data_IF_918135357500
#
_entry.id   IF_918135357500
#
_cell.length_a   1.000
_cell.length_b   1.000
_cell.length_c   1.000
_cell.angle_alpha   90.00
_cell.angle_beta   90.00
_cell.angle_gamma   90.00
#
_symmetry.space_group_name_H-M   'P 1'
#
loop_
_entity.id
_entity.type
_entity.pdbx_description
1 polymer ?
#
# COMPACT_ATOMS: atom_id res chain seq x y z
N UNK A 1 6.56 -17.53 -24.89
CA UNK A 1 5.62 -19.12 -24.32
C UNK A 1 5.71 -17.88 -22.98
N UNK A 2 4.17 -18.10 -22.45
CA UNK A 2 3.60 -17.35 -21.23
C UNK A 2 2.95 -18.01 -19.81
N UNK A 3 3.55 -17.71 -18.80
CA UNK A 3 3.01 -18.98 -17.92
C UNK A 3 2.56 -17.76 -16.93
N UNK A 4 1.39 -17.86 -16.47
CA UNK A 4 0.71 -17.36 -15.10
C UNK A 4 0.45 -17.95 -13.81
N UNK A 5 0.80 -17.22 -12.74
CA UNK A 5 1.03 -18.43 -11.41
C UNK A 5 -0.12 -16.92 -10.27
N UNK A 6 -1.11 -17.80 -9.94
CA UNK A 6 -1.87 -16.96 -8.78
C UNK A 6 -1.61 -17.65 -7.69
N UNK A 7 -1.32 -16.64 -6.27
CA UNK A 7 -0.96 -17.21 -5.35
C UNK A 7 -1.91 -16.57 -4.73
N UNK A 8 -1.94 -16.77 -3.04
CA UNK A 8 -2.30 -16.63 -1.69
C UNK A 8 -1.96 -14.92 -1.25
N UNK A 9 -2.62 -14.83 -1.00
CA UNK A 9 -2.40 -13.05 -0.16
C UNK A 9 -0.80 -12.91 0.87
N UNK A 10 -0.59 -14.26 1.37
CA UNK A 10 0.13 -14.77 2.58
C UNK A 10 1.51 -15.16 1.34
N UNK A 11 1.83 -15.26 0.43
CA UNK A 11 2.56 -16.32 -0.17
C UNK A 11 3.86 -15.34 -0.38
N UNK A 12 5.00 -15.63 0.09
CA UNK A 12 6.23 -14.80 0.09
C UNK A 12 6.74 -14.89 -1.40
N UNK A 13 6.40 -13.59 -1.95
CA UNK A 13 6.52 -13.26 -3.52
C UNK A 13 8.40 -13.18 -3.55
N UNK A 14 8.97 -12.61 -2.06
CA UNK A 14 10.07 -12.37 -2.45
C UNK A 14 11.06 -13.11 -2.78
N UNK A 15 10.73 -15.06 -2.27
CA UNK A 15 11.04 -15.78 -2.34
C UNK A 15 10.80 -16.72 -3.69
N UNK A 16 9.41 -17.13 -3.72
CA UNK A 16 8.87 -17.04 -5.68
C UNK A 16 9.72 -16.49 -6.59
N UNK A 17 9.55 -15.21 -6.46
CA UNK A 17 10.32 -14.46 -7.66
C UNK A 17 12.11 -15.22 -7.83
N UNK A 18 12.82 -14.97 -6.69
CA UNK A 18 14.03 -15.90 -6.93
C UNK A 18 14.18 -17.45 -7.56
N UNK A 19 13.25 -17.68 -6.79
CA UNK A 19 13.43 -19.25 -7.19
C UNK A 19 12.67 -19.39 -8.79
N UNK A 20 12.12 -18.53 -9.47
CA UNK A 20 11.28 -18.57 -10.52
C UNK A 20 12.83 -17.75 -11.38
N UNK A 21 13.44 -16.82 -10.96
CA UNK A 21 14.77 -16.48 -11.96
C UNK A 21 15.65 -17.31 -11.78
N UNK A 22 15.84 -18.21 -11.04
CA UNK A 22 16.92 -19.34 -11.38
C UNK A 22 16.36 -20.50 -12.33
N UNK A 23 15.38 -20.38 -12.66
CA UNK A 23 14.92 -21.63 -13.86
C UNK A 23 15.48 -21.27 -15.35
N UNK A 24 16.38 -22.08 -15.69
CA UNK A 24 16.86 -21.49 -16.67
C UNK A 24 16.00 -21.76 -18.02
N UNK A 25 15.80 -20.93 -18.84
CA UNK A 25 15.01 -20.49 -19.94
C UNK A 25 14.00 -19.60 -19.74
N UNK A 26 13.58 -19.28 -18.32
CA UNK A 26 13.14 -17.73 -17.82
C UNK A 26 13.43 -16.55 -18.05
N UNK A 27 13.10 -15.55 -19.17
CA UNK A 27 13.82 -14.35 -19.62
C UNK A 27 13.12 -13.19 -18.00
N UNK A 28 11.75 -13.04 -18.05
CA UNK A 28 11.41 -12.44 -16.45
C UNK A 28 10.73 -12.52 -15.67
N UNK A 29 10.20 -12.50 -15.08
CA UNK A 29 9.22 -12.41 -13.89
C UNK A 29 8.69 -10.92 -13.33
N UNK A 30 7.35 -10.86 -14.06
CA UNK A 30 7.06 -9.70 -13.31
C UNK A 30 5.58 -9.66 -12.05
N UNK A 31 5.22 -9.15 -11.47
CA UNK A 31 4.29 -9.17 -10.39
C UNK A 31 3.43 -7.90 -10.35
N UNK A 32 1.92 -8.30 -10.67
CA UNK A 32 0.87 -7.73 -10.39
C UNK A 32 0.55 -6.91 -9.40
N UNK A 33 1.30 -5.59 -9.46
CA UNK A 33 1.40 -4.40 -8.39
C UNK A 33 -0.10 -4.37 -7.47
N UNK A 34 -1.08 -4.62 -8.45
CA UNK A 34 -2.78 -4.45 -8.16
C UNK A 34 -3.34 -4.70 -7.00
N UNK A 35 -2.40 -6.39 -6.50
CA UNK A 35 -2.63 -6.76 -4.73
C UNK A 35 -1.95 -6.66 -4.39
N UNK A 36 -1.00 -5.93 -3.80
CA UNK A 36 0.15 -5.10 -2.76
C UNK A 36 -0.86 -4.56 -1.69
N UNK A 37 -0.70 -5.85 -0.81
CA UNK A 37 -0.70 -5.72 0.50
C UNK A 37 0.30 -4.50 1.58
N UNK A 38 0.03 -3.46 1.53
CA UNK A 38 1.08 -2.89 2.20
C UNK A 38 0.75 -2.92 4.16
N UNK A 39 1.58 -3.59 4.49
CA UNK A 39 1.63 -3.73 6.34
C UNK A 39 1.74 -2.53 6.60
N UNK A 40 1.30 -2.19 7.98
CA UNK A 40 1.47 -0.67 8.32
C UNK A 40 2.64 -0.43 8.92
N UNK A 41 4.00 -1.15 9.35
CA UNK A 41 4.60 -0.75 9.82
C UNK A 41 5.67 -0.28 8.06
N UNK A 42 5.40 -0.87 6.99
CA UNK A 42 5.96 -0.41 5.78
C UNK A 42 5.46 1.11 5.68
N UNK A 43 4.01 1.31 6.00
CA UNK A 43 3.29 2.70 5.42
C UNK A 43 3.83 3.80 5.95
N UNK A 44 4.12 3.15 7.71
CA UNK A 44 4.99 3.89 9.18
C UNK A 44 6.24 4.61 8.50
N UNK A 45 6.77 3.65 7.68
CA UNK A 45 8.40 4.14 7.48
C UNK A 45 8.58 4.73 6.31
N UNK A 46 7.64 5.15 5.25
CA UNK A 46 7.47 5.34 4.48
C UNK A 46 7.93 7.02 4.29
N UNK A 47 8.71 7.61 3.45
CA UNK A 47 8.92 8.81 3.07
C UNK A 47 8.10 9.58 2.81
N UNK A 48 6.73 8.47 2.28
CA UNK A 48 5.64 9.72 2.01
C UNK A 48 4.72 10.07 2.79
N UNK A 49 4.73 9.08 3.56
CA UNK A 49 4.09 8.81 5.10
C UNK A 49 4.66 9.97 6.52
N UNK A 50 5.97 10.59 6.25
CA UNK A 50 6.83 11.39 6.81
C UNK A 50 6.25 12.57 6.51
N UNK A 51 6.25 13.09 5.43
CA UNK A 51 5.55 14.04 4.44
C UNK A 51 3.89 14.70 4.73
N UNK A 52 3.22 14.07 4.79
CA UNK A 52 1.92 13.47 4.83
C UNK A 52 1.56 14.29 6.13
N UNK A 53 2.28 13.49 7.26
CA UNK A 53 2.38 13.79 8.73
C UNK A 53 2.72 15.48 8.80
N UNK A 54 4.14 15.83 8.67
CA UNK A 54 4.18 17.05 8.78
C UNK A 54 3.53 17.90 7.75
N UNK A 55 2.81 17.92 6.39
CA UNK A 55 1.36 18.45 6.18
C UNK A 55 0.51 19.13 7.19
N UNK A 56 -0.24 17.89 8.33
CA UNK A 56 -0.88 17.33 8.61
C UNK A 56 -0.56 18.73 10.14
N UNK A 57 0.61 18.54 10.47
CA UNK A 57 0.88 19.37 11.61
C UNK A 57 1.16 21.17 11.37
N UNK A 58 1.57 21.34 10.14
CA UNK A 58 1.54 22.73 9.43
C UNK A 58 0.38 23.28 9.17
N UNK A 59 -1.15 22.07 8.42
CA UNK A 59 -2.39 22.05 9.15
C UNK A 59 -2.75 23.17 9.90
N UNK A 60 -3.28 22.05 11.42
CA UNK A 60 -2.76 21.93 12.46
C UNK A 60 -2.63 23.42 12.66
N UNK A 61 -1.30 23.70 12.78
CA UNK A 61 -1.02 25.03 12.92
C UNK A 61 -1.57 26.08 12.22
N UNK A 62 -2.09 26.10 10.68
CA UNK A 62 -2.47 27.65 10.69
C UNK A 62 -4.32 27.11 10.54
N UNK A 63 -4.41 26.75 11.50
CA UNK A 63 -6.45 26.52 11.58
C UNK A 63 -7.39 25.88 10.23
N UNK A 64 -6.16 25.08 9.34
CA UNK A 64 -6.90 24.49 8.45
C UNK A 64 -6.91 23.00 8.83
N UNK A 65 -7.82 22.66 9.85
CA UNK A 65 -8.41 21.82 10.44
C UNK A 65 -9.99 21.39 10.02
N UNK A 66 -10.62 20.81 10.66
CA UNK A 66 -12.09 20.45 10.80
C UNK A 66 -12.34 19.74 11.99
N UNK A 67 -13.31 19.92 12.93
CA UNK A 67 -13.56 19.12 14.05
C UNK A 67 -14.09 17.91 13.89
N UNK A 68 -13.97 17.09 14.51
CA UNK A 68 -14.68 15.68 14.54
C UNK A 68 -15.93 15.93 14.57
N UNK A 69 -16.81 15.31 14.08
CA UNK A 69 -18.27 15.36 14.58
C UNK A 69 -18.65 14.28 14.02
N UNK A 70 -19.67 14.04 14.67
CA UNK A 70 -20.53 12.70 13.90
C UNK A 70 -21.12 13.11 12.73
N UNK A 71 -21.64 13.99 12.16
CA UNK A 71 -21.58 14.32 10.82
C UNK A 71 -20.52 14.75 9.41
N UNK A 72 -19.17 14.99 10.32
CA UNK A 72 -18.37 14.75 9.69
C UNK A 72 -17.76 12.97 9.27
N UNK A 73 -18.11 12.51 10.17
CA UNK A 73 -18.19 10.81 10.53
C UNK A 73 -19.19 10.36 9.29
N UNK A 74 -20.40 10.64 9.05
CA UNK A 74 -21.64 10.34 8.29
C UNK A 74 -21.14 10.81 6.90
N UNK A 75 -20.81 11.77 6.96
CA UNK A 75 -19.98 12.25 5.22
C UNK A 75 -18.74 11.77 4.63
N UNK A 76 -17.71 11.29 5.73
CA UNK A 76 -16.57 10.34 5.68
C UNK A 76 -16.92 8.85 4.87
N UNK A 77 -17.89 8.55 5.84
CA UNK A 77 -17.83 6.88 5.84
C UNK A 77 -19.35 6.44 5.26
N UNK A 78 -20.33 7.92 4.24
CA UNK A 78 -21.50 7.44 3.71
C UNK A 78 -22.17 6.43 4.08
N UNK A 79 -22.79 6.34 5.65
CA UNK A 79 -23.17 5.47 6.16
C UNK A 79 -25.14 6.18 5.65
N UNK A 80 -24.88 5.26 4.56
CA UNK A 80 -26.74 4.85 4.15
C UNK A 80 -27.01 3.95 5.20
#
# INVERSE_FOLDING_TARGET
>A
MELTIQLEDHADLAFIKKLLTQIKGIKSVQVSEEDRTYSWEEIENSEYFGKVMEQSERDYKNGNYQELTDDLLDQIFDKK
#
